data_IF_642242662647
#
_entry.id   IF_642242662647
#
_cell.length_a   1.000
_cell.length_b   1.000
_cell.length_c   1.000
_cell.angle_alpha   90.00
_cell.angle_beta   90.00
_cell.angle_gamma   90.00
#
_symmetry.space_group_name_H-M   'P 1'
#
loop_
_entity.id
_entity.type
_entity.pdbx_description
1 polymer ?
#
# COMPACT_ATOMS: atom_id res chain seq x y z
N UNK A 1 0.17 -34.45 27.73
CA UNK A 1 -1.43 -34.31 27.35
C UNK A 1 -1.60 -33.07 26.80
N UNK A 2 -1.51 -31.77 27.13
CA UNK A 2 -2.17 -30.89 27.45
C UNK A 2 -1.33 -29.93 25.95
N UNK A 3 -0.05 -30.31 25.62
CA UNK A 3 0.72 -29.88 24.38
C UNK A 3 -0.42 -30.50 23.28
N UNK A 4 -0.86 -31.90 23.12
CA UNK A 4 -1.22 -32.36 21.83
C UNK A 4 -2.73 -31.94 21.63
N UNK A 5 -3.34 -31.20 22.65
CA UNK A 5 -4.93 -31.01 22.82
C UNK A 5 -4.77 -29.87 22.24
N UNK A 6 -3.78 -28.49 22.49
CA UNK A 6 -3.32 -27.96 22.34
C UNK A 6 -3.12 -27.52 20.65
N UNK A 7 -1.99 -28.50 20.04
CA UNK A 7 -2.13 -28.27 18.66
C UNK A 7 -3.07 -28.86 17.79
N UNK A 8 -4.20 -29.97 18.31
CA UNK A 8 -5.27 -29.84 17.51
C UNK A 8 -6.18 -28.86 17.42
N UNK A 9 -6.05 -28.36 18.51
CA UNK A 9 -7.21 -26.99 18.69
C UNK A 9 -6.58 -26.18 17.50
N UNK A 10 -5.55 -25.82 17.68
CA UNK A 10 -4.38 -25.01 16.73
C UNK A 10 -4.81 -25.44 14.96
N UNK A 11 -4.65 -26.62 14.76
CA UNK A 11 -4.79 -27.32 13.50
C UNK A 11 -6.55 -27.07 13.17
N UNK A 12 -7.47 -27.21 14.29
CA UNK A 12 -8.60 -27.06 14.01
C UNK A 12 -9.44 -25.43 13.30
N UNK A 13 -8.76 -24.77 14.13
CA UNK A 13 -8.83 -23.29 14.21
C UNK A 13 -8.63 -23.19 12.68
N UNK A 14 -7.39 -23.48 12.89
CA UNK A 14 -6.60 -22.91 11.22
C UNK A 14 -7.43 -23.78 9.70
N UNK A 15 -7.59 -25.12 10.31
CA UNK A 15 -8.58 -25.91 9.47
C UNK A 15 -10.04 -24.88 8.76
N UNK A 16 -10.53 -24.25 9.78
CA UNK A 16 -11.71 -23.41 9.74
C UNK A 16 -11.73 -22.77 9.28
N UNK A 17 -11.00 -21.63 9.37
CA UNK A 17 -10.50 -20.28 8.70
C UNK A 17 -9.99 -20.93 7.47
N UNK A 18 -9.24 -21.61 7.11
CA UNK A 18 -8.77 -21.56 5.38
C UNK A 18 -9.91 -22.33 4.67
N UNK A 19 -10.85 -23.28 5.57
CA UNK A 19 -12.55 -23.36 4.54
C UNK A 19 -13.20 -22.54 4.50
N UNK A 20 -12.90 -21.37 5.54
CA UNK A 20 -14.20 -20.05 5.37
C UNK A 20 -13.73 -19.04 4.39
N UNK A 21 -12.34 -18.97 4.50
CA UNK A 21 -11.38 -17.71 3.67
C UNK A 21 -11.25 -18.42 2.16
N UNK A 22 -10.76 -19.42 2.47
CA UNK A 22 -10.10 -20.05 0.68
C UNK A 22 -11.36 -20.84 0.16
N UNK A 23 -12.16 -21.62 0.94
CA UNK A 23 -12.89 -22.71 0.22
C UNK A 23 -14.10 -22.18 0.55
N UNK A 24 -14.69 -21.31 0.60
CA UNK A 24 -16.21 -20.55 0.68
C UNK A 24 -17.09 -21.50 -0.59
N UNK A 25 -18.19 -22.14 0.07
CA UNK A 25 -19.10 -22.44 -1.23
C UNK A 25 -19.63 -21.81 -1.75
N UNK A 26 -19.79 -20.53 -1.38
CA UNK A 26 -20.21 -19.48 -1.82
C UNK A 26 -19.21 -18.06 -1.96
N UNK A 27 -19.63 -16.99 -2.96
CA UNK A 27 -18.48 -16.29 -2.82
C UNK A 27 -19.40 -14.81 -2.13
N UNK A 28 -19.31 -14.23 -1.16
CA UNK A 28 -19.20 -12.98 0.05
C UNK A 28 -19.14 -11.88 -0.68
N UNK A 29 -18.45 -11.93 -1.54
CA UNK A 29 -17.71 -10.60 -1.76
C UNK A 29 -16.22 -9.78 -1.00
N UNK A 30 -15.42 -9.12 -1.30
CA UNK A 30 -14.51 -8.42 -0.63
C UNK A 30 -14.59 -8.15 0.49
N UNK A 31 -16.02 -7.37 0.92
CA UNK A 31 -16.45 -6.96 2.74
C UNK A 31 -16.61 -8.31 3.22
N UNK A 32 -16.55 -9.49 2.89
CA UNK A 32 -16.33 -10.50 3.38
C UNK A 32 -14.93 -10.66 4.11
N UNK A 33 -14.07 -10.72 3.54
CA UNK A 33 -12.60 -11.23 3.06
C UNK A 33 -12.02 -10.12 4.43
N UNK A 34 -12.62 -8.85 4.43
CA UNK A 34 -12.27 -7.56 4.77
C UNK A 34 -12.41 -7.65 6.47
N UNK A 35 -13.76 -8.16 6.69
CA UNK A 35 -13.85 -8.62 7.83
C UNK A 35 -12.95 -9.56 8.54
N UNK A 36 -12.83 -11.00 7.75
CA UNK A 36 -12.00 -11.48 8.80
C UNK A 36 -10.31 -11.00 8.81
N UNK A 37 -9.85 -10.20 7.52
CA UNK A 37 -8.55 -9.95 7.64
C UNK A 37 -8.40 -9.16 9.00
N UNK A 38 -9.85 -8.02 9.11
CA UNK A 38 -10.23 -6.87 10.06
C UNK A 38 -9.71 -7.56 11.79
N UNK A 39 -10.32 -8.90 11.67
CA UNK A 39 -10.51 -9.93 13.22
C UNK A 39 -8.63 -10.16 13.40
N UNK A 40 -8.39 -11.28 11.78
CA UNK A 40 -6.83 -11.40 12.15
C UNK A 40 -5.61 -10.00 13.11
N UNK A 41 -5.92 -9.01 12.29
CA UNK A 41 -5.18 -8.02 12.95
C UNK A 41 -5.59 -7.31 14.25
N UNK A 42 -6.66 -7.76 14.33
CA UNK A 42 -7.17 -7.58 16.43
C UNK A 42 -6.46 -8.50 16.75
N UNK A 43 -6.33 -9.71 16.18
CA UNK A 43 -5.79 -10.75 17.74
C UNK A 43 -4.33 -10.35 17.47
N UNK A 44 -3.48 -10.07 16.36
CA UNK A 44 -2.36 -10.08 16.65
C UNK A 44 -2.06 -8.87 17.85
N UNK A 45 -2.80 -7.65 17.69
CA UNK A 45 -2.79 -6.70 18.71
C UNK A 45 -2.75 -6.63 20.04
N UNK A 46 -4.01 -7.77 20.40
CA UNK A 46 -3.94 -9.02 21.28
C UNK A 46 -2.54 -9.03 22.24
N UNK A 47 -2.35 -9.91 20.85
CA UNK A 47 -1.03 -10.82 20.97
C UNK A 47 0.20 -9.74 21.72
N UNK A 48 -0.10 -8.58 21.56
CA UNK A 48 1.28 -7.66 21.93
C UNK A 48 2.02 -7.48 20.90
N UNK A 49 2.39 -8.41 19.84
CA UNK A 49 3.42 -8.29 19.14
C UNK A 49 3.63 -6.68 18.16
N UNK A 50 4.67 -6.18 18.09
CA UNK A 50 5.05 -5.32 17.68
C UNK A 50 5.12 -5.16 16.25
N UNK A 51 5.10 -4.24 15.15
CA UNK A 51 4.83 -3.90 13.85
C UNK A 51 6.44 -4.52 13.29
N UNK A 52 7.63 -4.34 13.97
CA UNK A 52 8.96 -4.80 13.47
C UNK A 52 8.71 -6.45 13.74
N UNK A 53 7.94 -6.87 14.51
CA UNK A 53 8.13 -8.60 14.77
C UNK A 53 7.19 -9.24 13.52
N UNK A 54 6.45 -8.62 13.59
CA UNK A 54 5.84 -8.74 12.11
C UNK A 54 6.32 -8.47 10.31
N UNK A 55 7.19 -7.66 10.23
CA UNK A 55 7.70 -7.50 9.26
C UNK A 55 9.25 -8.71 9.39
N UNK A 56 9.89 -8.51 10.71
CA UNK A 56 10.61 -9.80 10.83
C UNK A 56 10.26 -11.41 10.18
N UNK A 57 8.93 -11.66 10.63
CA UNK A 57 8.29 -12.75 10.27
C UNK A 57 8.03 -13.05 8.83
N UNK A 58 7.42 -11.79 8.09
CA UNK A 58 7.14 -11.79 7.34
C UNK A 58 8.81 -12.11 5.99
N UNK A 59 9.71 -11.30 5.93
CA UNK A 59 11.24 -11.90 5.47
C UNK A 59 11.52 -12.99 5.78
N UNK A 60 11.91 -13.47 7.08
CA UNK A 60 11.57 -14.87 6.92
C UNK A 60 11.23 -15.89 6.19
N UNK A 61 9.85 -15.82 6.29
CA UNK A 61 9.02 -16.92 5.40
C UNK A 61 9.11 -16.22 3.86
N UNK A 62 9.05 -15.27 3.37
CA UNK A 62 9.09 -14.99 1.90
C UNK A 62 10.37 -15.33 1.48
N UNK A 63 11.45 -14.72 1.94
CA UNK A 63 13.60 -14.56 1.58
C UNK A 63 13.62 -15.94 1.50
N UNK A 64 13.10 -17.03 2.41
CA UNK A 64 13.44 -18.73 2.35
C UNK A 64 13.53 -19.26 0.85
N UNK A 65 12.46 -18.71 0.24
CA UNK A 65 12.32 -18.93 -1.21
C UNK A 65 13.45 -18.41 -2.01
N UNK A 66 14.31 -19.11 -3.07
CA UNK A 66 15.33 -18.34 -3.47
C UNK A 66 15.25 -18.16 -4.46
N UNK A 67 14.04 -18.61 -5.32
CA UNK A 67 13.18 -18.21 -6.25
C UNK A 67 12.71 -16.53 -6.41
N UNK A 68 12.31 -16.26 -5.20
CA UNK A 68 12.23 -14.30 -5.01
C UNK A 68 13.71 -13.81 -5.71
N UNK A 69 13.03 -12.83 -6.51
CA UNK A 69 14.32 -12.08 -6.92
C UNK A 69 13.76 -10.49 -5.80
N UNK A 70 12.48 -10.03 -5.62
CA UNK A 70 11.61 -8.51 -5.52
C UNK A 70 11.01 -8.57 -4.53
N UNK A 71 11.09 -8.73 -3.65
CA UNK A 71 9.73 -8.31 -2.70
C UNK A 71 9.10 -7.25 -2.76
N UNK A 72 7.81 -6.79 -3.13
CA UNK A 72 7.22 -6.29 -2.71
C UNK A 72 6.06 -5.50 -1.26
N UNK A 73 6.73 -4.66 -0.27
CA UNK A 73 5.77 -4.38 1.15
C UNK A 73 4.84 -3.56 1.12
N UNK A 74 3.51 -3.44 1.14
CA UNK A 74 2.91 -2.53 1.10
C UNK A 74 1.96 -2.02 2.74
N UNK A 75 2.16 -0.69 2.39
CA UNK A 75 2.07 0.20 3.55
C UNK A 75 1.13 1.09 3.47
N UNK A 76 -0.01 1.30 4.79
CA UNK A 76 -1.14 1.89 4.60
C UNK A 76 -0.21 3.20 5.43
N UNK A 77 -0.29 4.49 4.90
CA UNK A 77 -0.18 5.49 5.28
C UNK A 77 -0.97 5.86 6.65
N UNK A 78 -0.12 6.46 7.94
CA UNK A 78 -1.29 6.61 9.49
C UNK A 78 -1.60 8.30 9.05
N UNK A 79 -2.69 8.29 8.47
CA UNK A 79 -3.48 9.57 8.60
C UNK A 79 -4.00 10.21 9.72
N UNK A 80 -4.12 9.73 10.65
CA UNK A 80 -4.73 9.92 11.98
C UNK A 80 -3.74 10.58 13.13
N UNK A 81 -2.47 10.90 12.55
CA UNK A 81 -1.29 11.50 13.33
C UNK A 81 -1.42 12.81 13.39
N UNK A 82 -2.07 12.98 12.40
CA UNK A 82 -2.40 14.84 12.58
C UNK A 82 -3.77 15.00 12.87
N UNK A 83 -4.72 13.84 13.11
CA UNK A 83 -6.11 13.91 13.71
C UNK A 83 -6.03 13.79 15.13
N UNK A 84 -5.14 12.95 16.03
CA UNK A 84 -5.32 12.79 16.56
C UNK A 84 -4.57 13.68 17.99
N UNK A 85 -4.20 14.74 17.15
CA UNK A 85 -3.44 16.05 17.93
C UNK A 85 -3.81 16.97 17.99
N UNK A 86 -5.42 17.14 17.44
CA UNK A 86 -6.00 18.86 17.54
C UNK A 86 -4.97 19.77 16.36
N UNK A 87 -4.75 19.32 15.63
CA UNK A 87 -3.58 19.82 15.06
C UNK A 87 -4.11 20.79 13.95
N UNK A 88 -4.32 21.89 13.96
CA UNK A 88 -5.34 22.86 12.72
C UNK A 88 -4.03 23.40 11.26
N UNK A 89 -2.95 23.41 11.91
CA UNK A 89 -1.91 23.83 11.16
C UNK A 89 -1.11 22.54 10.40
N UNK A 90 -1.88 23.31 8.84
CA UNK A 90 -1.39 22.71 8.12
C UNK A 90 0.17 22.15 7.81
N UNK A 91 1.57 22.93 8.32
CA UNK A 91 2.49 22.47 7.88
C UNK A 91 3.06 21.63 9.17
N UNK A 92 2.10 21.95 10.52
CA UNK A 92 2.73 20.88 11.18
C UNK A 92 2.12 18.98 10.99
N UNK A 93 0.83 19.27 10.31
CA UNK A 93 0.39 17.84 10.17
C UNK A 93 1.18 17.35 9.13
N UNK A 94 1.81 18.15 8.27
CA UNK A 94 3.25 17.61 6.85
C UNK A 94 3.86 17.05 7.54
N UNK A 95 4.88 17.85 8.74
CA UNK A 95 5.61 17.14 9.55
C UNK A 95 5.41 16.19 10.13
N UNK A 96 4.21 15.73 10.87
CA UNK A 96 4.20 14.75 11.57
C UNK A 96 4.46 13.76 10.28
N UNK A 97 2.99 13.97 8.97
CA UNK A 97 3.28 12.76 8.20
C UNK A 97 4.47 12.47 7.43
N UNK A 98 5.37 13.55 7.40
CA UNK A 98 6.67 13.00 6.89
C UNK A 98 7.20 11.61 8.49
N UNK A 99 7.40 12.56 9.20
CA UNK A 99 7.96 10.98 10.29
C UNK A 99 7.32 10.13 10.51
N UNK A 100 6.31 10.32 10.40
CA UNK A 100 5.07 8.68 9.91
C UNK A 100 5.82 8.09 8.81
N UNK A 101 6.03 8.79 8.47
CA UNK A 101 6.57 8.39 6.54
C UNK A 101 7.96 7.30 7.01
N UNK A 102 8.59 7.96 7.59
CA UNK A 102 10.33 7.50 7.82
C UNK A 102 10.37 6.83 8.89
N UNK A 103 9.66 6.73 9.93
CA UNK A 103 9.52 5.92 10.58
C UNK A 103 9.20 4.29 10.61
N UNK A 104 8.13 4.10 9.36
CA UNK A 104 7.44 2.93 8.44
C UNK A 104 8.60 2.28 8.37
N UNK A 105 9.60 3.11 7.19
CA UNK A 105 10.33 3.31 6.47
C UNK A 105 11.69 2.45 6.69
N UNK A 106 11.96 2.95 8.12
CA UNK A 106 13.18 2.63 8.81
C UNK A 106 12.79 1.73 9.56
N UNK A 107 11.60 1.46 10.16
CA UNK A 107 11.27 -0.12 10.70
C UNK A 107 11.60 -1.41 9.37
N UNK A 108 10.72 -1.21 8.42
CA UNK A 108 11.28 -2.62 7.14
C UNK A 108 12.41 -2.44 6.64
N UNK A 109 13.14 -1.69 6.56
CA UNK A 109 14.40 -1.72 6.37
C UNK A 109 15.01 -1.97 7.36
N UNK A 110 14.90 -1.97 8.87
CA UNK A 110 16.40 -2.27 9.69
C UNK A 110 15.97 -3.86 9.88
N UNK A 111 14.59 -4.15 10.09
CA UNK A 111 13.93 -5.74 10.17
C UNK A 111 14.73 -6.43 8.70
N UNK A 112 14.24 -5.99 7.62
CA UNK A 112 15.57 -6.43 6.27
C UNK A 112 16.65 -6.56 6.25
N UNK A 113 17.40 -5.44 6.79
CA UNK A 113 19.07 -5.88 7.37
C UNK A 113 19.01 -6.75 8.13
N UNK A 114 18.57 -6.71 9.05
CA UNK A 114 18.81 -7.80 10.76
C UNK A 114 18.59 -9.01 9.29
N UNK A 115 17.75 -9.20 8.85
CA UNK A 115 17.03 -10.60 8.17
C UNK A 115 18.54 -10.99 7.32
N UNK A 116 19.16 -9.92 6.53
CA UNK A 116 20.41 -9.93 5.54
C UNK A 116 21.24 -10.63 6.03
N UNK A 117 21.79 -9.85 6.95
CA UNK A 117 22.98 -10.26 7.94
C UNK A 117 23.03 -11.42 8.98
N UNK A 118 21.61 -12.28 9.06
CA UNK A 118 21.18 -13.55 9.65
C UNK A 118 21.93 -14.28 8.31
N UNK A 119 21.37 -14.11 7.27
CA UNK A 119 21.79 -14.91 5.78
C UNK A 119 23.12 -15.06 5.62
N UNK A 120 23.45 -13.86 6.00
CA UNK A 120 25.45 -14.38 5.47
C UNK A 120 26.05 -14.20 6.27
N UNK A 121 25.76 -14.08 7.52
CA UNK A 121 26.43 -14.17 9.13
C UNK A 121 27.55 -13.24 8.99
N UNK A 122 26.96 -11.62 9.16
CA UNK A 122 27.58 -10.41 8.87
C UNK A 122 27.69 -10.17 10.27
N UNK A 123 28.56 -10.12 11.17
CA UNK A 123 28.40 -9.30 12.31
C UNK A 123 29.23 -7.73 12.70
N UNK A 124 29.82 -7.52 11.01
CA UNK A 124 30.36 -5.46 10.92
C UNK A 124 29.08 -4.70 11.36
N UNK A 125 29.74 -3.37 11.20
CA UNK A 125 29.22 -2.37 11.64
C UNK A 125 27.67 -2.03 9.88
N UNK A 126 27.12 -1.13 10.74
CA UNK A 126 26.11 -0.69 9.57
C UNK A 126 26.88 -0.11 8.70
N UNK A 127 27.93 0.97 8.31
CA UNK A 127 28.21 1.45 7.43
C UNK A 127 28.48 0.70 6.15
N UNK A 128 29.74 -0.37 6.51
CA UNK A 128 30.01 -1.59 5.98
C UNK A 128 29.06 -2.43 5.66
N UNK A 129 28.21 -2.41 6.22
CA UNK A 129 27.18 -3.42 5.25
C UNK A 129 26.42 -2.75 4.20
N UNK A 130 26.32 -1.68 4.38
CA UNK A 130 25.36 -0.53 3.37
C UNK A 130 26.30 -0.62 2.37
N UNK A 131 27.92 -1.02 2.35
CA UNK A 131 28.68 -0.90 1.13
C UNK A 131 28.80 -2.18 0.68
N UNK A 132 28.18 -3.83 1.46
CA UNK A 132 28.83 -4.76 0.95
C UNK A 132 27.37 -4.87 0.28
N UNK A 133 26.28 -4.75 0.64
CA UNK A 133 24.97 -4.59 0.31
C UNK A 133 25.02 -3.68 -1.14
N UNK A 134 25.17 -2.97 -1.54
CA UNK A 134 25.13 -2.26 -2.74
C UNK A 134 25.97 -2.87 -3.52
N UNK A 135 27.05 -3.23 -3.12
CA UNK A 135 28.15 -4.54 -4.05
C UNK A 135 27.63 -5.52 -4.49
N UNK A 136 26.63 -6.08 -3.12
CA UNK A 136 26.39 -7.38 -3.64
C UNK A 136 25.01 -7.13 -4.82
N UNK A 137 23.96 -6.31 -4.95
CA UNK A 137 23.21 -5.76 -5.70
C UNK A 137 24.00 -5.47 -7.12
N UNK A 138 24.89 -4.67 -7.10
CA UNK A 138 25.72 -4.11 -8.63
C UNK A 138 26.25 -5.54 -9.16
N UNK A 139 26.91 -6.36 -8.30
CA UNK A 139 27.28 -7.63 -8.97
C UNK A 139 26.28 -8.66 -9.35
N UNK A 140 24.62 -8.23 -8.94
CA UNK A 140 23.70 -9.39 -9.32
C UNK A 140 24.02 -10.75 -8.30
N UNK A 141 25.01 -10.89 -7.35
CA UNK A 141 24.86 -11.91 -6.45
C UNK A 141 24.29 -11.99 -4.91
N UNK A 142 23.49 -10.92 -5.02
CA UNK A 142 22.46 -11.09 -3.69
C UNK A 142 21.57 -12.23 -3.65
N UNK A 143 22.15 -13.00 -2.58
CA UNK A 143 21.32 -14.38 -2.38
C UNK A 143 19.80 -14.48 -1.38
N UNK A 144 19.54 -13.02 -1.36
CA UNK A 144 18.29 -12.61 -0.84
C UNK A 144 17.56 -11.31 -1.68
N UNK A 145 16.27 -11.06 -1.69
CA UNK A 145 15.52 -10.34 -2.48
C UNK A 145 15.85 -8.79 -2.58
N UNK A 146 15.65 -8.16 -3.81
CA UNK A 146 15.70 -6.51 -3.04
C UNK A 146 14.32 -6.37 -2.69
N UNK A 147 13.97 -5.34 -1.92
CA UNK A 147 12.49 -4.68 -1.51
C UNK A 147 12.38 -3.64 -1.81
N UNK A 148 10.82 -3.58 -2.13
CA UNK A 148 10.11 -2.29 -2.46
C UNK A 148 9.00 -1.96 -1.57
N UNK A 149 8.97 -0.73 -1.19
CA UNK A 149 7.75 0.37 -0.29
C UNK A 149 7.09 0.52 -1.35
N UNK A 150 5.76 0.16 -1.30
CA UNK A 150 4.74 0.48 -2.39
C UNK A 150 3.33 0.95 -0.87
N UNK A 151 3.96 2.47 -1.09
CA UNK A 151 2.60 3.11 -0.35
C UNK A 151 0.70 2.74 -0.52
N UNK A 152 0.20 2.39 0.26
CA UNK A 152 -1.42 2.17 0.18
C UNK A 152 -2.19 2.33 0.53
N UNK A 153 -2.73 2.95 -0.39
CA UNK A 153 -3.95 4.05 0.08
C UNK A 153 -5.80 3.23 0.29
N UNK A 154 -6.31 2.98 1.09
CA UNK A 154 -7.30 2.65 1.29
C UNK A 154 -8.70 3.23 0.88
N UNK A 155 -9.25 2.86 -0.22
CA UNK A 155 -10.62 3.55 -0.39
C UNK A 155 -11.67 3.32 0.50
N UNK A 156 -12.16 4.50 0.82
CA UNK A 156 -13.27 4.08 2.38
C UNK A 156 -14.46 4.76 1.87
N UNK A 157 -15.41 4.00 2.37
CA UNK A 157 -16.65 4.32 2.23
C UNK A 157 -17.04 5.78 2.74
N UNK A 158 -17.21 6.67 2.30
CA UNK A 158 -17.40 7.81 2.98
C UNK A 158 -19.31 7.87 2.78
N UNK A 159 -19.78 7.21 2.33
CA UNK A 159 -21.03 7.03 2.26
C UNK A 159 -21.33 6.63 4.00
N UNK A 160 -22.03 7.64 4.93
CA UNK A 160 -22.92 7.90 5.90
C UNK A 160 -24.46 6.77 5.29
N UNK A 161 -24.44 5.52 6.24
CA UNK A 161 -25.21 4.68 5.16
C UNK A 161 -26.59 5.24 4.82
N UNK A 162 -27.01 6.27 5.26
CA UNK A 162 -27.86 6.89 4.78
C UNK A 162 -28.13 7.42 3.19
N UNK A 163 -26.98 7.52 2.56
CA UNK A 163 -26.34 8.63 1.33
C UNK A 163 -26.05 7.14 0.33
N UNK A 164 -25.17 5.97 0.69
CA UNK A 164 -25.26 4.82 -0.38
C UNK A 164 -26.90 4.77 -0.69
N UNK A 165 -28.33 4.66 -0.47
CA UNK A 165 -29.30 4.65 -1.08
C UNK A 165 -29.73 5.78 -1.78
N UNK A 166 -29.43 6.94 -2.07
CA UNK A 166 -29.60 7.88 -2.50
C UNK A 166 -28.94 7.78 -3.98
N UNK A 167 -29.90 7.15 -4.84
CA UNK A 167 -30.01 7.32 -6.60
C UNK A 167 -30.03 8.98 -7.24
N UNK A 168 -29.28 8.91 -8.17
CA UNK A 168 -29.05 10.81 -8.71
C UNK A 168 -30.44 11.21 -8.57
N UNK A 169 -31.34 10.61 -9.02
CA UNK A 169 -32.76 11.26 -9.07
C UNK A 169 -33.05 11.96 -7.46
N UNK A 170 -32.79 11.67 -6.61
CA UNK A 170 -32.66 12.16 -5.18
C UNK A 170 -32.65 13.41 -4.58
N UNK A 171 -30.94 13.13 -5.32
CA UNK A 171 -29.76 14.27 -5.15
C UNK A 171 -30.43 15.79 -6.13
N UNK A 172 -30.82 15.27 -7.43
CA UNK A 172 -31.36 15.94 -7.92
C UNK A 172 -32.48 16.93 -7.49
N UNK A 173 -33.26 16.04 -6.74
CA UNK A 173 -35.28 16.38 -5.97
C UNK A 173 -34.11 16.82 -5.19
N UNK A 174 -32.88 16.69 -4.19
CA UNK A 174 -33.23 17.78 -3.06
C UNK A 174 -32.21 19.30 -2.72
N UNK A 175 -31.92 19.30 -3.89
CA UNK A 175 -31.65 20.54 -4.39
C UNK A 175 -29.90 20.84 -3.47
N UNK A 176 -29.73 19.67 -2.73
CA UNK A 176 -28.44 20.00 -1.59
C UNK A 176 -27.56 19.55 -2.44
N UNK A 177 -26.17 19.77 -2.70
CA UNK A 177 -24.98 19.46 -2.59
C UNK A 177 -24.95 18.12 -1.70
N UNK A 178 -24.22 16.96 -1.77
CA UNK A 178 -24.15 15.74 -0.80
C UNK A 178 -23.12 16.27 -0.07
N UNK A 179 -23.28 16.08 1.44
CA UNK A 179 -22.65 15.76 2.33
C UNK A 179 -21.18 15.24 1.95
N UNK A 180 -21.33 14.34 1.21
CA UNK A 180 -20.12 13.68 0.29
C UNK A 180 -19.28 14.55 0.06
N UNK A 181 -18.75 15.25 -0.56
CA UNK A 181 -18.12 16.73 -1.19
C UNK A 181 -17.22 16.82 0.30
N UNK A 182 -17.91 17.56 1.22
CA UNK A 182 -16.60 17.80 2.22
C UNK A 182 -16.05 16.69 2.77
N UNK A 183 -16.61 15.76 3.32
CA UNK A 183 -15.24 14.72 3.63
C UNK A 183 -14.83 14.25 2.64
N UNK A 184 -15.06 13.86 1.52
CA UNK A 184 -14.05 13.72 0.15
C UNK A 184 -12.94 14.45 -0.03
N UNK A 185 -13.50 15.95 -0.25
CA UNK A 185 -12.31 16.84 0.01
C UNK A 185 -11.22 16.99 0.97
N UNK A 186 -11.53 16.51 2.49
CA UNK A 186 -10.56 16.15 3.35
C UNK A 186 -9.58 15.11 3.09
N UNK A 187 -10.38 14.08 3.04
CA UNK A 187 -9.64 12.87 2.14
C UNK A 187 -8.65 13.14 1.06
N UNK A 188 -9.26 13.17 0.32
CA UNK A 188 -8.13 13.82 -1.09
C UNK A 188 -7.32 14.64 -0.91
N UNK A 189 -7.26 15.95 0.04
CA UNK A 189 -6.33 16.69 0.55
C UNK A 189 -5.07 15.80 1.14
N UNK A 190 -5.87 15.18 1.85
CA UNK A 190 -4.90 14.02 3.04
C UNK A 190 -4.06 12.84 1.89
N UNK A 191 -4.72 12.81 0.94
CA UNK A 191 -3.39 11.59 0.39
C UNK A 191 -2.74 12.89 -0.75
N UNK A 192 -3.63 13.86 -1.45
CA UNK A 192 -2.08 14.78 -2.02
C UNK A 192 -1.03 14.89 -1.45
N UNK A 193 -1.45 15.50 0.00
CA UNK A 193 -0.45 16.10 0.68
C UNK A 193 0.29 14.72 1.15
N UNK A 194 -0.32 12.85 1.62
CA UNK A 194 0.45 12.10 1.49
C UNK A 194 1.68 12.09 0.65
N UNK A 195 0.97 11.98 -1.23
CA UNK A 195 1.93 11.76 -1.60
C UNK A 195 2.85 12.72 -2.20
N UNK A 196 3.00 14.04 -2.05
CA UNK A 196 4.03 14.97 -1.93
C UNK A 196 5.23 15.00 -0.85
N UNK A 197 4.47 14.60 0.16
CA UNK A 197 5.27 14.42 1.32
C UNK A 197 6.24 13.12 0.83
N UNK A 198 5.66 12.44 0.29
CA UNK A 198 6.84 10.69 -0.34
C UNK A 198 7.71 11.17 -1.50
N UNK A 199 7.21 11.97 -2.31
CA UNK A 199 8.32 12.84 -2.99
C UNK A 199 9.15 13.72 -2.54
N UNK A 200 8.76 13.98 -1.60
CA UNK A 200 9.60 15.21 -1.25
C UNK A 200 10.80 14.18 -0.44
N UNK A 201 10.37 13.40 0.36
CA UNK A 201 11.36 12.71 1.00
C UNK A 201 12.17 11.53 0.09
N UNK A 202 12.04 11.23 -1.01
CA UNK A 202 12.16 10.26 -1.96
C UNK A 202 13.61 11.40 -2.77
N UNK A 203 13.38 12.52 -2.96
CA UNK A 203 14.16 13.51 -3.70
C UNK A 203 15.26 14.18 -2.39
N UNK A 204 15.11 13.88 -1.32
CA UNK A 204 15.48 14.77 -0.18
C UNK A 204 16.62 13.66 0.63
N UNK A 205 16.22 12.45 0.70
CA UNK A 205 16.92 11.50 1.45
C UNK A 205 17.79 10.57 0.10
N UNK A 206 19.01 10.21 0.73
CA UNK A 206 19.95 9.60 -0.04
C UNK A 206 19.28 8.21 -0.31
N UNK A 207 19.41 7.54 -1.68
CA UNK A 207 18.53 6.14 -1.79
C UNK A 207 17.43 5.68 -1.46
N UNK A 208 16.65 6.67 -0.40
CA UNK A 208 15.11 6.31 -0.48
C UNK A 208 14.01 6.37 -1.45
N UNK A 209 14.68 6.81 -2.23
CA UNK A 209 13.64 6.44 -4.13
C UNK A 209 14.06 5.24 -4.36
N UNK A 210 15.12 4.25 -3.96
CA UNK A 210 15.59 3.39 -4.25
C UNK A 210 14.50 2.06 -3.08
N UNK A 211 14.06 2.29 -2.32
CA UNK A 211 12.94 1.81 -1.02
C UNK A 211 11.40 2.07 -1.59
N UNK A 212 11.12 3.24 -1.57
CA UNK A 212 9.62 3.73 -1.90
C UNK A 212 9.64 3.85 -3.58
N UNK A 213 9.50 2.80 -3.90
CA UNK A 213 9.11 2.05 -5.10
C UNK A 213 7.47 2.39 -5.74
N UNK A 214 7.06 2.67 -5.11
CA UNK A 214 5.37 2.82 -5.75
C UNK A 214 4.26 3.35 -4.55
N UNK A 215 3.45 3.52 -5.26
CA UNK A 215 1.75 3.89 -4.73
C UNK A 215 0.97 2.75 -5.39
N UNK A 216 -0.34 2.31 -4.66
CA UNK A 216 -1.44 1.91 -4.48
C UNK A 216 -2.77 2.62 -3.84
N UNK A 217 -3.55 1.88 -4.34
CA UNK A 217 -5.10 2.14 -3.93
C UNK A 217 -5.63 0.91 -4.48
N UNK A 218 -6.16 0.28 -3.14
CA UNK A 218 -7.26 -0.82 -2.93
C UNK A 218 -8.08 -0.86 -1.91
N UNK A 219 -8.99 -1.72 -1.78
CA UNK A 219 -10.21 -2.16 -1.05
C UNK A 219 -11.54 -1.95 -1.81
N UNK A 220 -12.39 -1.96 -1.24
CA UNK A 220 -13.80 -2.11 -1.84
C UNK A 220 -13.86 -0.88 -3.25
N UNK A 221 -13.87 -1.49 -3.94
CA UNK A 221 -14.35 -0.17 -5.36
C UNK A 221 -15.63 0.15 -5.67
N UNK A 222 -16.22 -0.38 -4.86
CA UNK A 222 -17.71 0.40 -5.18
C UNK A 222 -17.87 1.44 -3.99
N UNK A 223 -16.92 1.21 -3.40
CA UNK A 223 -16.74 2.81 -2.17
C UNK A 223 -16.30 3.88 -2.59
N UNK A 224 -15.52 3.89 -3.80
CA UNK A 224 -14.74 4.94 -4.26
C UNK A 224 -14.72 5.30 -5.91
N UNK A 225 -14.75 6.12 -6.32
CA UNK A 225 -14.70 5.98 -7.98
C UNK A 225 -13.46 6.58 -8.25
N UNK A 226 -12.53 5.71 -9.36
CA UNK A 226 -10.83 5.88 -9.56
C UNK A 226 -10.76 7.55 -9.63
N UNK A 227 -11.52 8.67 -10.56
CA UNK A 227 -11.36 9.64 -10.74
C UNK A 227 -11.16 10.88 -9.43
N UNK A 228 -11.81 10.28 -8.24
CA UNK A 228 -11.44 10.94 -7.23
C UNK A 228 -9.92 10.82 -6.29
N UNK A 229 -9.50 9.81 -7.04
CA UNK A 229 -7.60 9.70 -6.45
C UNK A 229 -6.29 10.27 -8.09
N UNK A 230 -7.36 10.56 -8.57
CA UNK A 230 -6.44 10.62 -10.14
C UNK A 230 -5.84 12.76 -9.39
N UNK A 231 -6.29 13.18 -8.86
CA UNK A 231 -5.93 14.53 -8.77
C UNK A 231 -4.03 13.66 -7.89
N UNK A 232 -3.84 13.02 -7.16
CA UNK A 232 -2.89 12.63 -6.03
C UNK A 232 -1.80 11.92 -6.98
N UNK A 233 -2.34 10.83 -7.58
CA UNK A 233 -1.21 10.22 -9.07
C UNK A 233 -0.60 11.06 -9.85
N UNK A 234 -1.79 12.32 -10.54
CA UNK A 234 -0.90 13.08 -11.53
C UNK A 234 -0.11 14.50 -11.11
N UNK A 235 -0.54 14.52 -9.14
CA UNK A 235 0.00 15.29 -8.88
C UNK A 235 1.85 14.54 -8.59
N UNK A 236 1.95 13.48 -8.16
CA UNK A 236 3.41 12.75 -8.50
C UNK A 236 4.18 12.71 -10.13
N UNK A 237 3.17 12.20 -10.94
CA UNK A 237 3.62 12.31 -12.38
C UNK A 237 4.12 13.16 -12.79
N UNK A 238 3.39 14.68 -12.74
CA UNK A 238 3.52 15.80 -13.21
C UNK A 238 4.74 16.48 -13.03
N UNK A 239 5.27 15.87 -11.15
CA UNK A 239 6.22 16.71 -10.30
C UNK A 239 7.63 16.97 -11.24
N UNK A 240 7.92 17.83 -11.76
CA UNK A 240 9.42 18.33 -12.37
C UNK A 240 10.61 18.29 -11.11
N UNK A 241 11.26 17.08 -10.83
CA UNK A 241 12.03 17.16 -9.72
C UNK A 241 13.06 18.64 -10.38
N UNK A 242 12.53 19.64 -9.85
CA UNK A 242 13.28 20.73 -10.36
C UNK A 242 14.95 21.39 -9.42
N UNK A 243 14.76 20.16 -9.15
CA UNK A 243 16.33 20.16 -8.20
C UNK A 243 17.19 18.88 -8.04
N UNK A 244 17.74 18.33 -9.03
CA UNK A 244 18.18 16.69 -8.06
C UNK A 244 19.74 17.05 -7.15
N UNK A 245 19.18 17.12 -6.21
CA UNK A 245 19.64 17.48 -5.04
C UNK A 245 20.47 16.72 -3.70
N UNK A 246 20.32 15.63 -4.61
CA UNK A 246 21.42 14.23 -3.97
C UNK A 246 22.21 13.96 -4.85
N UNK A 247 23.28 14.88 -4.36
CA UNK A 247 24.89 14.12 -4.55
C UNK A 247 25.44 12.70 -3.68
N UNK A 248 25.88 11.60 -4.40
CA UNK A 248 26.59 10.53 -3.76
C UNK A 248 27.25 10.96 -2.77
N UNK A 249 28.71 10.47 -2.10
CA UNK A 249 30.05 10.92 -1.34
C UNK A 249 31.11 11.48 -2.16
N UNK A 250 31.06 10.46 -3.24
CA UNK A 250 31.82 10.87 -4.96
C UNK A 250 31.45 12.61 -5.65
N UNK A 251 30.45 13.02 -5.02
CA UNK A 251 29.94 14.31 -5.48
C UNK A 251 29.06 14.31 -7.12
N UNK A 252 28.51 13.02 -7.27
CA UNK A 252 27.73 12.86 -8.26
C UNK A 252 26.67 12.95 -7.69
N UNK A 253 25.50 13.42 -8.60
CA UNK A 253 24.40 13.34 -8.65
C UNK A 253 23.38 12.39 -8.93
N UNK A 254 22.64 11.79 -8.06
CA UNK A 254 22.07 10.59 -8.19
C UNK A 254 20.48 10.92 -8.89
N UNK A 255 20.51 9.85 -9.79
CA UNK A 255 19.41 9.67 -10.31
C UNK A 255 18.20 8.85 -9.66
N UNK A 256 16.82 9.85 -9.52
CA UNK A 256 15.76 9.37 -8.59
C UNK A 256 14.93 9.06 -9.50
N UNK A 257 14.62 7.55 -9.43
CA UNK A 257 13.90 6.41 -10.09
C UNK A 257 12.27 6.90 -10.32
N UNK A 258 11.66 6.90 -11.16
CA UNK A 258 9.91 7.18 -11.36
C UNK A 258 9.22 6.24 -10.19
N UNK A 259 8.59 7.21 -9.48
CA UNK A 259 7.51 6.17 -8.64
C UNK A 259 6.38 5.14 -9.70
N UNK A 260 6.26 3.85 -9.28
CA UNK A 260 5.60 3.08 -10.15
C UNK A 260 3.78 3.36 -9.75
N UNK A 261 2.95 3.24 -10.14
CA UNK A 261 1.78 3.20 -10.10
C UNK A 261 1.01 1.46 -9.99
N UNK A 262 0.03 1.55 -9.18
CA UNK A 262 -0.50 0.28 -9.12
C UNK A 262 -1.89 1.28 -8.48
N UNK A 263 -3.25 0.46 -9.25
CA UNK A 263 -4.41 0.70 -8.78
C UNK A 263 -5.46 -0.56 -9.10
N UNK A 264 -6.36 -0.77 -7.81
CA UNK A 264 -6.84 -2.09 -7.42
C UNK A 264 -8.20 -1.73 -8.53
N UNK A 265 -8.28 -2.20 -9.44
CA UNK A 265 -9.88 -1.71 -10.48
C UNK A 265 -10.24 -3.26 -11.32
N UNK A 266 -11.73 -3.23 -11.95
CA UNK A 266 -11.95 -4.16 -11.92
C UNK A 266 -12.07 -5.61 -11.67
N UNK A 267 -12.18 -5.15 -10.59
CA UNK A 267 -12.11 -6.65 -9.09
C UNK A 267 -13.71 -6.84 -8.69
N UNK A 268 -14.46 -5.70 -8.20
CA UNK A 268 -15.66 -5.61 -8.15
C UNK A 268 -16.27 -4.83 -9.35
N UNK A 269 -17.55 -5.13 -9.39
CA UNK A 269 -18.33 -4.22 -10.32
C UNK A 269 -19.90 -4.79 -10.67
N UNK A 270 -20.68 -4.36 -10.65
CA UNK A 270 -21.99 -4.16 -10.78
C UNK A 270 -22.54 -4.84 -11.91
N UNK A 271 -21.83 -4.23 -13.11
CA UNK A 271 -22.26 -4.52 -13.98
C UNK A 271 -20.85 -4.34 -15.46
N UNK A 272 -20.41 -4.81 -15.93
CA UNK A 272 -19.11 -5.61 -16.74
C UNK A 272 -19.06 -4.08 -17.35
N UNK A 273 -19.66 -3.20 -17.95
CA UNK A 273 -19.45 -1.92 -18.18
C UNK A 273 -18.85 -0.92 -17.10
N UNK A 274 -19.02 -0.91 -16.16
CA UNK A 274 -18.57 0.02 -14.90
C UNK A 274 -17.39 -0.72 -14.85
N UNK A 275 -16.80 -1.97 -15.00
CA UNK A 275 -15.68 -2.39 -14.50
C UNK A 275 -14.82 -1.66 -15.59
N UNK A 276 -14.97 -2.16 -16.83
CA UNK A 276 -14.17 -1.57 -18.03
C UNK A 276 -14.46 0.21 -17.84
N UNK A 277 -15.16 0.57 -17.43
CA UNK A 277 -14.81 2.56 -17.33
C UNK A 277 -14.27 2.59 -16.08
N UNK A 278 -14.22 2.14 -15.16
CA UNK A 278 -13.16 1.87 -14.01
C UNK A 278 -11.47 2.25 -14.32
N UNK A 279 -11.79 0.85 -15.15
CA UNK A 279 -10.00 0.21 -15.82
C UNK A 279 -9.97 1.64 -16.92
N UNK A 280 -10.68 1.94 -17.51
CA UNK A 280 -10.01 3.36 -18.99
C UNK A 280 -9.94 4.30 -17.94
N UNK A 281 -10.71 5.27 -16.69
CA UNK A 281 -10.88 5.97 -16.11
C UNK A 281 -8.95 5.93 -15.40
N UNK A 282 -8.61 4.74 -14.61
CA UNK A 282 -7.76 4.45 -14.26
C UNK A 282 -6.63 4.98 -15.37
N UNK A 283 -6.55 4.08 -16.81
CA UNK A 283 -5.16 4.85 -17.15
C UNK A 283 -4.87 6.27 -17.89
N UNK A 284 -6.39 6.55 -18.46
CA UNK A 284 -6.86 8.16 -18.83
C UNK A 284 -6.23 8.78 -18.06
N UNK A 285 -6.91 9.29 -16.49
CA UNK A 285 -6.91 10.13 -15.74
C UNK A 285 -5.65 10.02 -14.75
N UNK A 286 -5.26 8.57 -14.43
CA UNK A 286 -3.57 9.07 -13.66
C UNK A 286 -2.40 8.90 -14.89
N UNK A 287 -2.93 9.09 -15.87
CA UNK A 287 -1.59 9.07 -16.66
C UNK A 287 -0.47 7.90 -16.79
N UNK A 288 -1.09 6.71 -16.48
CA UNK A 288 -0.25 5.85 -17.05
C UNK A 288 0.45 5.36 -17.71
N UNK A 289 1.86 4.69 -17.45
CA UNK A 289 2.42 4.63 -18.55
C UNK A 289 3.35 3.50 -18.56
N UNK A 290 4.15 2.64 -19.38
CA UNK A 290 4.64 1.50 -19.18
C UNK A 290 5.47 1.35 -18.14
N UNK A 291 5.15 0.04 -17.26
CA UNK A 291 5.70 -0.69 -16.29
C UNK A 291 4.77 -0.20 -15.04
N UNK A 292 3.62 0.82 -15.24
CA UNK A 292 2.16 0.99 -13.97
C UNK A 292 1.34 -0.31 -14.03
N UNK A 293 0.73 -0.62 -13.25
CA UNK A 293 -0.03 -2.14 -13.27
C UNK A 293 -1.38 -1.65 -12.57
N UNK A 294 -1.96 -2.45 -13.17
CA UNK A 294 -3.77 -2.68 -13.05
C UNK A 294 -3.61 -3.62 -12.03
N UNK A 295 -4.17 -3.74 -10.57
CA UNK A 295 -4.47 -4.57 -10.09
C UNK A 295 -6.00 -5.20 -10.30
N UNK A 296 -5.85 -6.45 -10.39
CA UNK A 296 -6.81 -7.33 -10.90
C UNK A 296 -7.53 -7.02 -12.58
N UNK A 297 -8.07 -6.19 -12.52
CA UNK A 297 -8.77 -6.18 -13.69
C UNK A 297 -9.68 -7.13 -14.30
N UNK A 298 -10.27 -7.89 -13.77
CA UNK A 298 -10.73 -9.19 -13.77
C UNK A 298 -11.87 -8.93 -14.84
N UNK A 299 -12.39 -7.35 -15.15
CA UNK A 299 -13.78 -7.44 -15.68
C UNK A 299 -12.71 -7.21 -17.38
N UNK A 300 -11.62 -7.71 -17.81
CA UNK A 300 -11.22 -7.60 -18.82
C UNK A 300 -11.37 -9.31 -19.45
N UNK A 301 -11.25 -10.38 -18.72
CA UNK A 301 -11.02 -11.96 -19.10
C UNK A 301 -12.67 -12.20 -18.75
N UNK A 302 -13.73 -11.22 -18.39
CA UNK A 302 -15.35 -11.92 -18.51
C UNK A 302 -15.55 -12.50 -19.94
N UNK A 303 -16.07 -13.33 -19.73
CA UNK A 303 -16.40 -14.63 -20.96
C UNK A 303 -18.52 -13.25 -20.55
N UNK A 304 -18.81 -12.78 -21.64
CA UNK A 304 -19.32 -11.47 -21.62
C UNK A 304 -20.54 -12.52 -22.41
N UNK A 305 -20.47 -13.57 -22.97
CA UNK A 305 -22.05 -14.23 -23.11
C UNK A 305 -22.19 -15.47 -21.89
N UNK A 306 -21.22 -15.82 -20.94
CA UNK A 306 -22.13 -16.06 -19.79
C UNK A 306 -22.22 -15.32 -18.53
N UNK A 307 -21.68 -13.79 -18.78
CA UNK A 307 -21.85 -12.71 -18.07
C UNK A 307 -23.50 -12.55 -17.61
#
# INVERSE_FOLDING_TARGET
MYKRQLFIQYIRIKSGYFQQLVEPNYILGLNYFQRFFRMARNAEKIGGRDESHVYREIFKSQAQNINIKKLEIRITPDFDVANKNGIQKYELAERMLKKSILLNVRRVITEYIEYCKMIVNYEGDMETWYAQLNKCYEDGRSGFPSIGIVYHFQKRDYLDNKIGDMCWRKYVQSGTAPAYSKHMLVWRKQIVNCVKAIEELRSSIPYLAEYIVGIDAASNENSMEPWMLAPAYRTIRNRKITKPIIMNDNGDFLRIPNIGFTYHVGEEFRHIMSGFRHISEVIEHFNYKAGDRLGHAIALGVDVDQW
#
